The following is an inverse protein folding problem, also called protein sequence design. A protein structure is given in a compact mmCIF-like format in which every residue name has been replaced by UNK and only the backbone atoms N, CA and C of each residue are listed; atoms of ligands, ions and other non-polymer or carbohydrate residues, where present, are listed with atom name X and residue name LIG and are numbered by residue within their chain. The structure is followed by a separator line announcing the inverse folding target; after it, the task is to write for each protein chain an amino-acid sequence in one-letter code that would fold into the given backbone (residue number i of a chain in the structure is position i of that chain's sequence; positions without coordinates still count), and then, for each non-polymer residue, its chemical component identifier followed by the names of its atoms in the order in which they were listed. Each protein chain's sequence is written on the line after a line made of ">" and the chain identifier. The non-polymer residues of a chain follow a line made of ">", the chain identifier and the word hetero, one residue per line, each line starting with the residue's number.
data_IF_132746818076
#
_entry.id   IF_132746818076
#
_cell.length_a   1.000
_cell.length_b   1.000
_cell.length_c   1.000
_cell.angle_alpha   90.00
_cell.angle_beta   90.00
_cell.angle_gamma   90.00
#
_symmetry.space_group_name_H-M   'P 1'
#
loop_
_entity.id
_entity.type
_entity.pdbx_description
1 polymer ?
#
# COMPACT_ATOMS: atom_id res chain seq x y z
N UNK A 1 9.79 30.06 23.95
CA UNK A 1 9.70 28.70 22.48
C UNK A 1 9.02 28.98 21.22
N UNK A 2 9.63 29.06 20.26
CA UNK A 2 8.61 29.23 19.11
C UNK A 2 8.60 28.23 18.06
N UNK A 3 7.49 27.40 18.53
CA UNK A 3 7.43 25.85 17.18
C UNK A 3 7.52 26.81 15.67
N UNK A 4 8.30 26.33 15.31
CA UNK A 4 8.33 26.27 13.93
C UNK A 4 7.54 24.89 13.16
N UNK A 5 6.64 25.33 12.15
CA UNK A 5 5.85 24.36 11.79
C UNK A 5 6.71 24.36 10.08
N UNK A 6 6.69 23.66 9.75
CA UNK A 6 7.31 23.34 8.49
C UNK A 6 6.36 23.20 7.93
N UNK A 7 5.94 23.53 6.61
CA UNK A 7 4.08 23.14 5.77
C UNK A 7 5.09 22.52 4.79
N UNK A 8 4.39 21.33 4.47
CA UNK A 8 4.89 20.28 3.22
C UNK A 8 5.02 21.08 1.98
N UNK A 9 4.33 22.25 1.62
CA UNK A 9 4.64 22.96 0.38
C UNK A 9 5.63 23.83 0.63
N UNK A 10 6.54 23.63 1.79
CA UNK A 10 7.76 24.48 1.53
C UNK A 10 9.12 23.01 1.10
N UNK A 11 8.87 22.22 0.91
CA UNK A 11 9.63 21.22 0.08
C UNK A 11 8.85 21.28 -1.66
N UNK A 12 10.21 22.17 -1.79
CA UNK A 12 9.92 22.15 -3.63
C UNK A 12 11.05 21.59 -4.16
N UNK A 13 10.88 20.20 -4.72
CA UNK A 13 11.53 19.86 -5.84
C UNK A 13 13.08 19.12 -4.68
N UNK A 14 13.89 18.97 -5.85
CA UNK A 14 15.33 18.11 -5.45
C UNK A 14 16.31 18.75 -4.98
N UNK A 15 16.12 19.77 -5.25
CA UNK A 15 17.02 21.44 -5.04
C UNK A 15 17.01 22.61 -4.02
N UNK A 16 15.89 22.19 -3.71
CA UNK A 16 15.07 23.11 -2.04
C UNK A 16 15.89 22.43 -1.07
N UNK A 17 16.71 23.29 -0.63
CA UNK A 17 17.38 22.80 1.26
C UNK A 17 16.22 23.09 2.10
N UNK A 18 16.25 21.83 2.77
CA UNK A 18 15.17 22.12 4.08
C UNK A 18 15.55 22.78 5.11
N UNK A 19 14.92 24.31 5.42
CA UNK A 19 15.77 25.12 6.40
C UNK A 19 16.09 24.30 7.81
N UNK A 20 17.22 24.65 8.43
CA UNK A 20 17.76 24.08 9.54
C UNK A 20 16.95 24.82 10.82
N UNK A 21 16.37 23.73 11.64
CA UNK A 21 15.78 24.27 12.43
C UNK A 21 16.28 23.85 13.95
N UNK A 22 16.57 24.36 14.89
CA UNK A 22 17.08 23.60 16.22
C UNK A 22 18.61 22.84 15.36
N UNK A 23 19.21 23.12 14.42
CA UNK A 23 20.29 22.85 14.06
C UNK A 23 20.48 21.47 13.89
N UNK A 24 18.70 21.28 13.26
CA UNK A 24 18.67 19.87 12.28
C UNK A 24 18.43 20.32 11.03
N UNK A 25 18.86 19.59 10.09
CA UNK A 25 17.70 19.03 8.84
C UNK A 25 17.40 18.32 8.29
N UNK A 26 16.14 18.48 7.86
CA UNK A 26 15.03 17.11 7.89
C UNK A 26 15.22 17.42 6.19
N UNK A 27 15.20 15.90 5.79
CA UNK A 27 15.30 15.54 4.36
C UNK A 27 14.25 14.34 5.00
N UNK A 28 13.18 14.95 4.05
CA UNK A 28 11.85 14.02 3.43
C UNK A 28 11.83 13.70 1.79
N UNK A 29 11.85 12.16 2.00
CA UNK A 29 12.60 11.82 0.10
C UNK A 29 10.46 11.08 0.20
N UNK A 30 10.40 11.68 -0.59
CA UNK A 30 9.09 11.24 -1.77
C UNK A 30 9.23 10.22 -3.15
N UNK A 31 8.55 9.37 -2.83
CA UNK A 31 8.61 8.05 -3.96
C UNK A 31 8.27 8.61 -5.61
N UNK A 32 8.87 8.80 -6.78
CA UNK A 32 8.14 9.17 -7.51
C UNK A 32 6.89 8.11 -8.26
N UNK A 33 6.82 6.98 -7.81
CA UNK A 33 6.19 5.77 -8.30
C UNK A 33 5.17 5.08 -7.34
N UNK A 34 4.03 4.65 -8.01
CA UNK A 34 3.30 3.68 -6.92
C UNK A 34 4.14 2.07 -7.22
N UNK A 35 4.46 1.84 -6.15
CA UNK A 35 5.14 0.43 -6.63
C UNK A 35 4.68 -0.16 -5.20
N UNK A 36 4.42 -1.54 -5.15
CA UNK A 36 4.37 -3.06 -3.88
C UNK A 36 5.64 -3.04 -3.30
N UNK A 37 5.67 -2.56 -1.73
CA UNK A 37 6.26 -2.81 -1.28
C UNK A 37 6.23 -4.30 -0.32
N UNK A 38 7.11 -5.41 -1.67
CA UNK A 38 7.22 -6.40 -1.08
C UNK A 38 7.90 -6.87 0.56
N UNK A 39 8.36 -5.78 1.13
CA UNK A 39 9.09 -6.01 2.59
C UNK A 39 8.23 -6.07 3.72
N UNK A 40 6.76 -5.41 2.99
CA UNK A 40 6.07 -4.98 4.01
C UNK A 40 4.40 -5.40 3.75
N UNK A 41 4.35 -6.22 1.98
CA UNK A 41 3.03 -6.84 1.56
C UNK A 41 3.24 -8.64 2.03
N UNK A 42 2.08 -8.94 2.62
CA UNK A 42 2.28 -10.58 2.91
C UNK A 42 0.76 -11.08 3.71
N UNK A 43 1.16 -11.98 3.79
CA UNK A 43 -0.22 -12.52 5.33
C UNK A 43 -0.40 -12.12 6.57
N UNK A 44 -1.60 -11.21 7.26
CA UNK A 44 -1.02 -10.48 8.23
C UNK A 44 -1.92 -11.40 9.87
N UNK A 45 -3.17 -12.43 8.76
CA UNK A 45 -3.12 -13.27 9.62
C UNK A 45 -3.36 -14.58 9.31
N UNK A 46 -3.59 -15.89 9.82
CA UNK A 46 -3.55 -17.00 8.96
C UNK A 46 -2.40 -17.34 9.48
N UNK A 47 -2.43 -18.85 8.56
CA UNK A 47 -1.28 -19.83 8.19
C UNK A 47 -0.76 -20.40 6.94
N UNK A 48 -1.71 -19.42 5.74
CA UNK A 48 -1.30 -19.63 4.59
C UNK A 48 0.03 -19.65 4.17
N UNK A 49 0.87 -20.54 3.52
CA UNK A 49 2.03 -20.32 2.65
C UNK A 49 1.48 -20.28 1.40
N UNK A 50 0.85 -19.89 0.73
CA UNK A 50 1.00 -20.00 -0.92
C UNK A 50 1.15 -18.04 -0.69
N UNK A 51 1.89 -18.61 -2.50
CA UNK A 51 2.65 -17.11 -2.79
C UNK A 51 1.44 -16.25 -3.27
N UNK A 52 0.92 -14.52 -3.10
CA UNK A 52 0.69 -14.24 -3.63
C UNK A 52 1.17 -13.15 -4.43
N UNK A 53 1.20 -13.35 -5.71
CA UNK A 53 1.07 -12.41 -6.64
C UNK A 53 0.54 -11.19 -6.92
N UNK A 54 1.53 -9.75 -6.75
CA UNK A 54 0.67 -8.64 -6.62
C UNK A 54 1.28 -7.93 -7.69
N UNK A 55 0.71 -7.58 -8.75
CA UNK A 55 1.39 -7.01 -9.74
C UNK A 55 0.18 -7.04 -11.23
N UNK A 56 0.22 -6.63 -12.45
CA UNK A 56 -0.49 -6.50 -13.30
C UNK A 56 -0.06 -7.50 -14.32
N UNK A 57 -1.06 -8.97 -14.30
CA UNK A 57 -0.88 -10.43 -14.77
C UNK A 57 -0.73 -9.68 -16.41
N UNK A 58 0.05 -10.59 -17.00
CA UNK A 58 -0.01 -9.78 -18.33
C UNK A 58 -0.89 -10.93 -19.32
N UNK A 59 -1.10 -12.09 -18.70
CA UNK A 59 -2.37 -13.00 -19.38
C UNK A 59 -3.90 -11.71 -19.60
N UNK A 60 -4.13 -10.56 -18.40
CA UNK A 60 -5.07 -10.26 -18.66
C UNK A 60 -4.66 -8.71 -19.08
N UNK A 61 -3.75 -8.26 -19.34
CA UNK A 61 -3.13 -6.90 -19.83
C UNK A 61 -3.91 -6.58 -21.56
N UNK A 62 -4.34 -7.26 -21.81
CA UNK A 62 -5.13 -6.78 -23.48
C UNK A 62 -6.59 -6.39 -22.77
N UNK A 63 -7.30 -6.97 -22.11
CA UNK A 63 -8.40 -6.59 -21.16
C UNK A 63 -8.78 -5.53 -20.68
N UNK A 64 -7.44 -4.94 -20.60
CA UNK A 64 -7.85 -3.63 -19.60
C UNK A 64 -6.39 -2.73 -20.23
N UNK A 65 -6.25 -2.53 -21.41
CA UNK A 65 -5.22 -1.84 -22.20
C UNK A 65 -5.72 -0.46 -21.86
N UNK A 66 -5.29 0.54 -21.13
CA UNK A 66 -5.25 1.95 -21.19
C UNK A 66 -6.16 2.42 -20.15
N UNK A 67 -6.76 1.34 -19.30
CA UNK A 67 -7.56 1.32 -17.92
C UNK A 67 -6.73 1.05 -16.94
N UNK A 68 -5.25 0.78 -17.14
CA UNK A 68 -4.44 0.46 -15.54
C UNK A 68 -3.88 1.74 -14.89
N UNK A 69 -4.25 2.19 -13.82
CA UNK A 69 -3.50 3.23 -13.38
C UNK A 69 -3.42 2.70 -11.77
N UNK A 70 -1.57 2.48 -11.42
CA UNK A 70 -1.62 2.22 -10.02
C UNK A 70 -1.87 3.04 -8.92
N UNK A 71 -2.69 2.12 -8.32
CA UNK A 71 -3.58 3.14 -7.06
C UNK A 71 -2.48 3.31 -6.23
N UNK A 72 -2.15 4.77 -5.66
CA UNK A 72 -1.51 5.23 -4.54
C UNK A 72 -2.36 4.81 -2.94
N UNK A 73 -2.80 3.33 -2.76
CA UNK A 73 -3.02 3.36 -1.36
C UNK A 73 -2.75 1.64 -1.12
N UNK A 74 -2.59 1.60 0.60
CA UNK A 74 -2.43 0.03 0.88
C UNK A 74 -3.93 -0.78 1.15
N UNK A 75 -3.97 -1.69 0.96
CA UNK A 75 -5.41 -2.55 0.75
C UNK A 75 -5.03 -3.69 1.96
N UNK A 76 -6.45 -4.18 2.38
CA UNK A 76 -6.27 -5.11 3.05
C UNK A 76 -7.34 -6.26 2.62
N UNK A 77 -6.83 -7.15 2.14
CA UNK A 77 -7.48 -8.37 1.55
C UNK A 77 -8.59 -9.42 2.83
N UNK A 78 -9.39 -9.37 3.04
CA UNK A 78 -10.22 -10.31 3.87
C UNK A 78 -10.91 -11.55 3.12
N UNK A 79 -10.08 -12.84 3.55
CA UNK A 79 -11.22 -14.46 2.98
C UNK A 79 -12.31 -14.63 4.27
N UNK A 80 -13.41 -14.50 3.36
CA UNK A 80 -14.87 -14.92 4.32
C UNK A 80 -15.35 -16.48 3.56
N UNK A 81 -16.03 -16.45 4.42
CA UNK A 81 -17.26 -17.90 3.61
C UNK A 81 -17.61 -17.40 2.80
N UNK A 82 -17.39 -18.66 1.73
CA UNK A 82 -18.41 -18.83 0.48
C UNK A 82 -19.53 -17.66 0.35
N UNK A 83 -19.86 -16.59 -0.28
CA UNK A 83 -21.50 -15.68 -0.45
C UNK A 83 -21.11 -14.87 0.70
N UNK A 84 -19.95 -14.39 1.54
CA UNK A 84 -20.04 -13.72 2.53
C UNK A 84 -19.67 -12.44 2.22
N UNK A 85 -18.63 -12.37 1.76
CA UNK A 85 -17.42 -11.53 1.13
C UNK A 85 -18.66 -10.53 -0.24
N UNK A 86 -17.95 -9.48 -0.76
CA UNK A 86 -18.64 -8.41 -1.39
C UNK A 86 -18.85 -9.39 -2.83
N UNK A 87 -19.87 -8.21 -3.54
CA UNK A 87 -20.20 -8.46 -5.07
C UNK A 87 -18.89 -8.07 -5.89
N UNK A 88 -18.39 -8.62 -6.81
CA UNK A 88 -17.59 -8.22 -7.71
C UNK A 88 -18.48 -6.98 -8.51
N UNK A 89 -17.28 -6.53 -9.39
CA UNK A 89 -17.93 -5.59 -10.98
C UNK A 89 -17.61 -6.52 -11.85
N UNK A 90 -18.73 -6.16 -12.83
CA UNK A 90 -18.99 -7.05 -13.70
C UNK A 90 -17.67 -6.85 -14.74
N UNK A 91 -16.75 -8.19 -15.29
CA UNK A 91 -15.70 -8.01 -16.15
C UNK A 91 -15.93 -7.20 -17.44
N UNK A 92 -17.31 -7.05 -17.65
CA UNK A 92 -17.43 -6.95 -19.17
C UNK A 92 -18.93 -6.37 -19.13
N UNK A 93 -19.22 -5.51 -20.05
CA UNK A 93 -20.65 -4.86 -20.04
C UNK A 93 -21.75 -6.08 -20.59
N UNK A 94 -21.49 -7.46 -20.02
CA UNK A 94 -22.26 -8.54 -20.39
C UNK A 94 -22.49 -9.83 -19.06
N UNK A 95 -21.04 -9.33 -18.76
CA UNK A 95 -20.44 -10.52 -17.47
C UNK A 95 -21.69 -10.01 -16.29
N UNK A 96 -21.85 -10.80 -15.18
CA UNK A 96 -22.89 -10.54 -14.18
C UNK A 96 -21.65 -10.43 -13.07
N UNK A 97 -22.16 -9.69 -11.85
CA UNK A 97 -21.36 -9.53 -10.67
C UNK A 97 -21.43 -11.14 -10.07
N UNK A 98 -20.41 -11.54 -9.53
CA UNK A 98 -19.79 -12.51 -8.87
C UNK A 98 -19.93 -12.68 -7.09
N UNK A 99 -20.78 -13.06 -6.94
CA UNK A 99 -20.93 -12.64 -5.27
C UNK A 99 -19.69 -13.81 -4.61
N UNK A 100 -18.43 -12.60 -4.08
CA UNK A 100 -17.46 -13.54 -4.05
C UNK A 100 -17.85 -14.08 -1.99
N UNK A 101 -16.16 -14.70 -1.76
CA UNK A 101 -15.53 -14.73 -0.43
C UNK A 101 -14.44 -13.80 0.09
N UNK A 102 -14.15 -12.46 -0.54
CA UNK A 102 -13.42 -11.64 -0.76
C UNK A 102 -14.38 -10.44 -0.29
N UNK A 103 -13.61 -9.37 0.55
CA UNK A 103 -13.34 -8.18 1.33
C UNK A 103 -12.08 -7.55 0.77
N UNK A 104 -12.15 -6.12 0.40
CA UNK A 104 -11.50 -5.59 0.38
C UNK A 104 -11.36 -4.27 0.58
N UNK A 105 -10.57 -3.51 1.67
CA UNK A 105 -10.44 -2.28 2.57
C UNK A 105 -9.33 -1.73 1.89
N UNK A 106 -9.47 -0.43 1.33
CA UNK A 106 -8.40 0.75 1.25
C UNK A 106 -8.04 1.41 2.68
N UNK A 107 -6.78 0.73 3.25
CA UNK A 107 -6.08 1.17 4.51
C UNK A 107 -5.81 2.94 4.27
N UNK A 108 -5.39 3.21 3.32
CA UNK A 108 -4.98 4.89 3.17
C UNK A 108 -6.34 5.78 3.43
N UNK A 109 -7.18 5.74 2.71
CA UNK A 109 -8.05 6.49 2.53
C UNK A 109 -9.56 5.96 3.66
N UNK A 110 -9.41 4.61 4.41
CA UNK A 110 -10.17 4.37 5.38
C UNK A 110 -11.59 3.66 4.75
N UNK A 111 -11.64 3.09 3.18
CA UNK A 111 -12.84 2.95 2.85
C UNK A 111 -13.26 1.63 2.82
N UNK A 112 -13.41 0.97 3.29
CA UNK A 112 -14.25 -0.32 3.53
C UNK A 112 -15.12 -1.15 1.98
N UNK A 113 -14.92 -2.05 1.82
CA UNK A 113 -16.01 -2.62 0.38
C UNK A 113 -15.53 -1.94 -0.56
N UNK A 114 -14.04 -2.19 -0.78
CA UNK A 114 -13.33 -1.67 -2.53
C UNK A 114 -13.65 -2.15 -3.19
N UNK A 115 -14.25 -1.85 -4.68
CA UNK A 115 -14.25 -2.40 -5.63
C UNK A 115 -13.28 -2.81 -6.32
N UNK A 116 -13.91 -4.45 -6.53
CA UNK A 116 -12.26 -5.09 -7.10
C UNK A 116 -13.65 -6.08 -8.59
N UNK A 117 -12.82 -6.47 -9.27
CA UNK A 117 -12.83 -7.44 -11.09
C UNK A 117 -12.44 -8.99 -9.99
N UNK A 118 -13.73 -9.69 -10.27
CA UNK A 118 -13.07 -11.33 -9.59
C UNK A 118 -13.53 -12.19 -11.55
N UNK A 119 -12.07 -12.87 -11.30
CA UNK A 119 -11.85 -13.55 -12.47
C UNK A 119 -12.14 -14.85 -11.88
N UNK A 120 -13.08 -16.06 -11.74
CA UNK A 120 -13.23 -16.81 -11.01
C UNK A 120 -13.23 -17.84 -12.05
N UNK A 121 -12.12 -19.03 -12.53
CA UNK A 121 -11.73 -19.51 -13.65
C UNK A 121 -12.51 -21.08 -13.70
N UNK A 122 -12.70 -21.51 -12.05
CA UNK A 122 -12.85 -22.28 -11.95
C UNK A 122 -15.09 -22.80 -11.73
N UNK A 123 -15.42 -21.32 -11.25
CA UNK A 123 -16.88 -20.88 -11.22
C UNK A 123 -17.60 -21.42 -9.59
N UNK A 124 -16.47 -21.86 -8.96
CA UNK A 124 -16.84 -21.81 -7.06
C UNK A 124 -17.19 -20.65 -6.25
N UNK A 125 -16.67 -19.22 -6.90
CA UNK A 125 -17.37 -18.04 -6.21
C UNK A 125 -16.09 -17.70 -5.31
N UNK A 126 -15.00 -18.80 -5.06
CA UNK A 126 -14.19 -18.69 -3.92
C UNK A 126 -12.77 -18.14 -4.67
N UNK A 127 -12.06 -17.35 -3.95
CA UNK A 127 -10.66 -17.15 -4.58
C UNK A 127 -9.87 -18.22 -3.89
N UNK A 128 -9.40 -18.68 -4.51
CA UNK A 128 -8.12 -19.85 -5.05
C UNK A 128 -7.09 -19.97 -6.03
N UNK A 129 -6.46 -20.98 -6.05
CA UNK A 129 -5.43 -21.01 -6.99
C UNK A 129 -5.95 -20.80 -8.36
N UNK A 130 -5.31 -20.38 -9.16
CA UNK A 130 -5.59 -19.85 -10.68
C UNK A 130 -6.55 -18.62 -10.70
N UNK A 131 -6.96 -18.24 -9.48
CA UNK A 131 -8.42 -16.90 -9.96
C UNK A 131 -7.30 -15.58 -10.20
N UNK A 132 -8.03 -14.52 -10.04
CA UNK A 132 -7.75 -13.62 -10.36
C UNK A 132 -8.10 -12.24 -9.72
N UNK A 133 -7.81 -11.42 -8.58
CA UNK A 133 -8.94 -9.85 -8.03
C UNK A 133 -7.95 -9.33 -9.06
N UNK A 134 -8.51 -8.14 -9.50
CA UNK A 134 -8.44 -7.00 -9.75
C UNK A 134 -9.24 -5.56 -9.08
N UNK A 135 -8.16 -4.93 -8.65
CA UNK A 135 -8.63 -3.59 -7.68
C UNK A 135 -9.19 -2.83 -8.85
N UNK A 136 -10.20 -2.14 -8.55
CA UNK A 136 -11.31 -1.54 -9.58
C UNK A 136 -11.75 -0.05 -9.29
N UNK A 137 -11.59 0.90 -9.85
CA UNK A 137 -12.50 2.20 -9.38
C UNK A 137 -12.62 2.75 -10.71
N UNK A 138 -13.30 3.83 -10.39
CA UNK A 138 -13.94 4.76 -11.49
C UNK A 138 -12.95 5.49 -12.06
N UNK A 139 -13.09 7.05 -12.33
CA UNK A 139 -12.43 8.30 -13.75
C UNK A 139 -11.36 8.95 -12.42
N UNK A 140 -11.09 8.29 -11.16
CA UNK A 140 -10.43 9.48 -9.91
C UNK A 140 -10.29 8.58 -9.04
N UNK A 141 -9.26 8.59 -8.23
CA UNK A 141 -9.11 8.21 -6.68
C UNK A 141 -9.95 8.45 -5.89
N UNK A 142 -10.49 7.45 -5.05
CA UNK A 142 -11.87 7.14 -4.16
C UNK A 142 -13.14 7.72 -5.04
N UNK A 143 -12.90 7.35 -6.18
CA UNK A 143 -14.64 7.36 -6.94
C UNK A 143 -14.74 5.33 -7.41
N UNK A 144 -16.11 5.07 -6.97
CA UNK A 144 -16.53 3.50 -7.70
C UNK A 144 -16.62 3.91 -9.51
N UNK A 145 -16.14 2.83 -10.02
CA UNK A 145 -16.98 2.56 -11.18
C UNK A 145 -18.24 1.97 -11.38
N UNK A 146 -19.21 2.85 -12.85
CA UNK A 146 -20.74 2.93 -12.63
C UNK A 146 -20.76 1.56 -13.71
N UNK A 147 -19.73 1.92 -14.87
CA UNK A 147 -20.03 1.02 -15.98
C UNK A 147 -18.63 1.10 -16.55
N UNK A 148 -18.36 -0.15 -17.41
CA UNK A 148 -17.20 -0.25 -18.38
C UNK A 148 -16.36 1.22 -18.66
N UNK A 149 -17.35 1.86 -19.31
CA UNK A 149 -16.48 3.09 -19.47
C UNK A 149 -15.63 4.12 -18.80
N UNK A 150 -16.20 3.99 -17.45
CA UNK A 150 -15.51 4.90 -16.92
C UNK A 150 -14.61 4.00 -15.39
N UNK A 151 -14.37 2.93 -16.03
CA UNK A 151 -13.57 1.58 -15.36
C UNK A 151 -12.08 1.94 -15.35
N UNK A 152 -11.27 2.11 -14.21
CA UNK A 152 -10.05 1.99 -14.24
C UNK A 152 -9.71 0.78 -13.27
N UNK A 153 -8.37 -0.07 -13.93
CA UNK A 153 -7.87 -1.20 -12.92
C UNK A 153 -6.48 -1.06 -12.24
N UNK A 154 -6.03 -1.26 -11.08
CA UNK A 154 -4.83 -1.52 -10.26
C UNK A 154 -4.43 -2.86 -10.51
N UNK A 155 -3.80 -3.06 -9.40
CA UNK A 155 -3.21 -4.06 -9.04
C UNK A 155 -4.05 -5.21 -9.58
N UNK A 156 -3.54 -6.39 -9.85
CA UNK A 156 -4.14 -7.80 -9.77
C UNK A 156 -3.30 -8.82 -9.19
N UNK A 157 -3.98 -9.32 -8.16
CA UNK A 157 -3.63 -10.65 -7.27
C UNK A 157 -4.13 -11.74 -7.54
N UNK A 158 -2.75 -12.72 -7.76
CA UNK A 158 -3.32 -14.16 -7.86
C UNK A 158 -2.53 -14.76 -7.01
N UNK A 159 -3.24 -16.12 -6.46
CA UNK A 159 -2.70 -17.01 -5.68
C UNK A 159 -1.87 -18.48 -6.37
N UNK A 160 -0.59 -18.58 -5.81
CA UNK A 160 0.16 -20.07 -6.62
C UNK A 160 0.26 -20.98 -5.02
N UNK A 161 0.49 -21.98 -5.29
CA UNK A 161 1.37 -23.04 -4.54
C UNK A 161 2.65 -22.35 -4.99
N UNK A 162 3.37 -22.85 -3.29
CA UNK A 162 4.69 -22.54 -3.42
C UNK A 162 5.06 -23.77 -3.71
N UNK A 163 5.88 -23.92 -5.07
CA UNK A 163 6.50 -25.38 -5.55
C UNK A 163 7.80 -25.85 -5.00
N UNK A 164 8.57 -25.06 -4.20
CA UNK A 164 9.50 -25.03 -3.40
C UNK A 164 9.44 -26.16 -2.26
N UNK A 165 8.40 -26.28 -1.52
CA UNK A 165 7.79 -27.12 -0.57
C UNK A 165 7.32 -28.10 -1.11
N UNK A 166 7.02 -29.25 -0.47
CA UNK A 166 6.02 -30.35 -0.61
C UNK A 166 4.80 -30.28 0.06
N UNK A 167 4.10 -30.70 -1.59
CA UNK A 167 2.80 -31.27 -1.49
C UNK A 167 1.98 -31.17 -0.25
N UNK A 168 2.35 -32.14 0.70
CA UNK A 168 1.90 -32.13 2.05
C UNK A 168 2.03 -31.05 3.00
N UNK A 169 2.90 -30.27 2.71
CA UNK A 169 3.24 -29.00 3.53
C UNK A 169 2.59 -27.32 3.19
N UNK A 170 1.82 -27.84 2.09
CA UNK A 170 0.72 -27.05 1.22
C UNK A 170 -0.30 -26.37 2.20
N UNK A 171 -0.81 -25.24 2.32
CA UNK A 171 -1.76 -24.75 3.65
C UNK A 171 -2.29 -23.45 2.44
N UNK A 172 -3.15 -24.03 1.81
CA UNK A 172 -3.87 -22.66 1.33
C UNK A 172 -4.50 -21.90 2.36
N UNK A 173 -4.89 -20.95 1.86
CA UNK A 173 -5.97 -19.75 2.19
C UNK A 173 -6.95 -20.34 3.13
N UNK A 174 -7.14 -20.08 4.05
CA UNK A 174 -8.48 -20.21 4.98
C UNK A 174 -9.60 -19.23 5.25
N UNK A 175 -10.76 -19.62 5.44
CA UNK A 175 -11.62 -18.09 5.84
C UNK A 175 -10.94 -17.89 6.99
N UNK A 176 -11.59 -16.08 7.15
CA UNK A 176 -10.45 -15.28 8.30
C UNK A 176 -9.12 -14.68 8.19
N UNK A 177 -8.36 -15.33 7.18
CA UNK A 177 -6.79 -15.05 6.42
C UNK A 177 -7.27 -13.60 5.94
N UNK A 178 -6.24 -12.88 6.05
CA UNK A 178 -5.83 -11.53 6.07
C UNK A 178 -4.24 -11.21 5.23
N UNK A 179 -5.18 -11.20 3.88
CA UNK A 179 -3.26 -10.01 3.18
C UNK A 179 -3.78 -8.75 3.09
N UNK A 180 -2.31 -8.00 3.17
CA UNK A 180 -2.18 -6.83 3.31
C UNK A 180 -1.22 -6.98 1.68
N UNK A 181 -1.19 -5.61 1.38
CA UNK A 181 -0.47 -5.15 0.20
C UNK A 181 -0.78 -3.83 0.36
N UNK A 182 0.93 -3.45 0.52
CA UNK A 182 1.60 -2.29 0.77
C UNK A 182 2.05 -1.50 -0.07
N UNK A 183 1.98 -0.32 -0.79
CA UNK A 183 2.41 0.47 -2.17
C UNK A 183 3.65 1.39 -0.96
N UNK A 184 4.89 1.61 -1.62
CA UNK A 184 5.46 2.98 -1.86
C UNK A 184 4.56 3.65 -2.83
N UNK A 185 4.37 5.24 -2.20
CA UNK A 185 3.57 5.75 -3.09
C UNK A 185 4.55 7.23 -2.67
N UNK A 186 3.96 8.49 -3.74
CA UNK A 186 4.08 9.83 -3.66
C UNK A 186 3.35 10.48 -2.81
N UNK A 187 4.11 11.61 -1.84
CA UNK A 187 3.32 12.01 -1.04
C UNK A 187 1.83 12.67 -1.75
N UNK A 188 0.67 12.48 -1.22
CA UNK A 188 -0.47 13.39 -1.24
C UNK A 188 -0.27 14.81 -0.90
N UNK A 189 -1.44 15.63 -1.74
CA UNK A 189 -1.26 16.88 -1.20
C UNK A 189 -2.13 17.48 0.36
N UNK A 190 -2.25 16.77 0.38
CA UNK A 190 -3.21 16.66 1.75
C UNK A 190 -2.22 16.13 3.25
N UNK A 191 -1.22 15.16 3.06
CA UNK A 191 -0.48 14.37 3.56
C UNK A 191 0.60 15.22 4.39
N UNK A 192 1.12 15.24 5.63
CA UNK A 192 1.63 15.91 6.61
C UNK A 192 1.76 15.08 7.39
N UNK A 193 4.17 15.11 8.29
CA UNK A 193 4.34 15.08 8.92
C UNK A 193 4.55 15.92 10.25
N UNK A 194 4.40 15.30 11.25
CA UNK A 194 4.17 16.27 12.31
C UNK A 194 5.33 15.18 13.50
N UNK A 195 6.68 16.33 13.63
CA UNK A 195 7.41 15.69 14.71
C UNK A 195 7.53 16.82 15.86
N UNK A 196 7.83 16.10 16.73
CA UNK A 196 8.44 17.12 17.76
C UNK A 196 10.16 16.40 18.22
N UNK A 197 11.05 17.43 18.18
CA UNK A 197 12.31 17.60 18.31
C UNK A 197 12.22 17.66 20.10
N UNK A 198 12.52 16.97 20.32
CA UNK A 198 13.07 17.45 22.48
C UNK A 198 14.89 17.74 21.90
N UNK A 199 15.11 18.89 22.69
CA UNK A 199 16.02 20.09 22.58
C UNK A 199 16.60 18.84 23.85
N UNK A 200 17.89 18.87 23.82
CA UNK A 200 18.59 18.53 24.98
C UNK A 200 18.99 19.84 26.04
N UNK A 201 18.20 19.38 27.03
CA UNK A 201 18.36 20.96 27.71
C UNK A 201 19.98 21.12 28.40
N UNK A 202 20.44 22.67 28.50
CA UNK A 202 21.75 22.86 28.53
C UNK A 202 21.92 21.97 30.06
N UNK A 203 22.90 21.02 29.94
CA UNK A 203 23.72 20.51 30.63
C UNK A 203 24.91 21.54 31.09
N UNK A 204 24.88 22.44 32.32
CA UNK A 204 25.96 23.07 32.49
C UNK A 204 27.56 21.94 33.07
N UNK A 205 26.67 21.35 33.46
CA UNK A 205 28.19 20.31 34.37
C UNK A 205 28.87 19.60 33.44
N UNK A 206 27.97 19.61 31.93
CA UNK A 206 28.78 18.56 31.04
C UNK A 206 29.07 20.01 30.05
N UNK A 207 28.85 21.02 29.85
CA UNK A 207 28.99 22.06 29.41
C UNK A 207 30.84 22.27 29.98
N UNK A 208 31.01 22.80 31.17
CA UNK A 208 31.97 22.92 31.51
C UNK A 208 32.92 21.56 31.83
N UNK A 209 32.52 20.26 31.87
CA UNK A 209 33.22 19.12 31.45
C UNK A 209 34.18 19.16 30.20
N UNK A 210 33.55 19.82 29.28
CA UNK A 210 33.66 19.71 27.27
C UNK A 210 34.88 21.19 27.49
N UNK A 211 34.09 21.80 28.23
CA UNK A 211 35.42 23.25 28.28
C UNK A 211 36.36 22.66 28.55
N UNK A 212 37.31 22.29 29.66
CA UNK A 212 38.17 21.68 29.95
C UNK A 212 38.90 20.88 28.81
N UNK A 213 38.26 20.11 27.99
CA UNK A 213 38.68 19.22 27.22
C UNK A 213 39.60 20.06 25.94
N UNK A 214 39.45 21.52 26.01
CA UNK A 214 39.55 22.52 24.95
C UNK A 214 40.83 22.57 25.36
N UNK A 215 41.75 22.18 24.29
CA UNK A 215 43.42 22.14 24.34
C UNK A 215 43.34 23.54 23.13
N UNK A 216 44.51 24.51 23.12
CA UNK A 216 45.17 25.16 22.23
C UNK A 216 46.25 24.89 22.05
N UNK A 217 46.73 24.49 20.76
CA UNK A 217 47.32 24.22 20.27
C UNK A 217 48.07 25.63 19.94
N UNK A 218 49.03 26.34 19.78
CA UNK A 218 49.78 27.83 19.81
C UNK A 218 50.81 27.10 18.66
N UNK A 219 50.23 28.47 17.43
CA UNK A 219 50.76 28.83 16.42
C UNK A 219 52.51 28.40 16.39
#
# INVERSE_FOLDING_TARGET
>A
ESDSLIKAQEIKGVDDQTPVINGFTIDIKSDTAVIVDFDKTGWETGSSNYIVQVGFDPRYQAAYIGKKIDYPADFEITLTEPGLGDLSFPATAFSQPIQSNIIINNLTEGTEHFQFIFRDNNSDQIFNENDAIFLAFGDSLGKRATNNSNLHVSWSITLFKDTTIAESEQRPPEFGDVYKVVNKKPFRKDEFYEFTLKGQGFDQSKAESDLNNISVVPN
#
